data_IF_255916211323
#
_entry.id   IF_255916211323
#
_cell.length_a   1.000
_cell.length_b   1.000
_cell.length_c   1.000
_cell.angle_alpha   90.00
_cell.angle_beta   90.00
_cell.angle_gamma   90.00
#
_symmetry.space_group_name_H-M   'P 1'
#
loop_
_entity.id
_entity.type
_entity.pdbx_description
1 polymer ?
#
# COMPACT_ATOMS: atom_id res chain seq x y z
N UNK A 1 -7.36 -18.04 7.67
CA UNK A 1 -5.98 -16.96 8.13
C UNK A 1 -5.77 -15.65 7.07
N UNK A 2 -5.87 -14.76 7.15
CA UNK A 2 -5.71 -13.89 6.04
C UNK A 2 -4.14 -13.01 6.15
N UNK A 3 -3.52 -13.26 5.50
CA UNK A 3 -2.17 -13.56 5.11
C UNK A 3 -1.75 -11.86 5.13
N UNK A 4 -1.28 -10.82 6.36
CA UNK A 4 -0.45 -9.60 6.05
C UNK A 4 0.19 -9.19 5.26
N UNK A 5 0.63 -8.42 4.26
CA UNK A 5 1.59 -8.09 3.25
C UNK A 5 2.46 -6.93 3.81
N UNK A 6 3.68 -7.11 3.76
CA UNK A 6 4.86 -6.15 4.07
C UNK A 6 5.37 -5.56 3.21
N UNK A 7 5.23 -3.89 3.63
CA UNK A 7 5.59 -2.51 2.49
C UNK A 7 6.61 -1.85 3.44
N UNK A 8 6.82 -0.70 2.61
CA UNK A 8 7.45 0.40 3.19
C UNK A 8 7.05 1.53 3.42
N UNK A 9 7.15 2.36 4.41
CA UNK A 9 6.32 3.33 4.04
C UNK A 9 7.83 4.68 3.45
N UNK A 10 7.02 5.49 3.66
CA UNK A 10 8.25 6.66 2.88
C UNK A 10 9.60 6.71 3.76
N UNK A 11 9.59 6.42 5.11
CA UNK A 11 10.93 6.23 5.51
C UNK A 11 11.92 5.58 5.75
N UNK A 12 11.29 4.41 4.92
CA UNK A 12 12.01 2.83 4.64
C UNK A 12 11.42 2.44 5.81
N UNK A 13 10.99 2.53 6.73
CA UNK A 13 10.25 1.39 7.59
C UNK A 13 9.44 0.30 6.83
N UNK A 14 9.54 -0.65 7.52
CA UNK A 14 8.75 -1.54 7.17
C UNK A 14 6.81 -2.17 7.89
N UNK A 15 6.30 -1.81 6.99
CA UNK A 15 5.10 -2.11 7.45
C UNK A 15 4.43 -3.27 7.29
N UNK A 16 3.04 -4.18 7.93
CA UNK A 16 2.50 -5.05 7.66
C UNK A 16 0.94 -4.37 7.80
N UNK A 17 0.84 -5.05 6.33
CA UNK A 17 -0.66 -4.58 6.02
C UNK A 17 -1.58 -5.44 5.59
N UNK A 18 -3.15 -5.78 6.18
CA UNK A 18 -3.92 -6.21 5.87
C UNK A 18 -4.56 -6.11 4.43
N UNK A 19 -4.33 -6.36 3.16
CA UNK A 19 -4.50 -6.75 2.37
C UNK A 19 -6.47 -6.16 1.90
N UNK A 20 -6.90 -7.40 3.17
CA UNK A 20 -8.59 -7.57 2.77
C UNK A 20 -9.00 -6.08 3.25
N UNK A 21 -8.66 -5.11 4.03
CA UNK A 21 -9.41 -3.51 4.09
C UNK A 21 -9.21 -2.69 3.61
N UNK A 22 -8.25 -3.03 2.18
CA UNK A 22 -7.93 -2.02 1.07
C UNK A 22 -8.79 -1.80 0.31
N UNK A 23 -9.52 -0.15 0.79
CA UNK A 23 -10.24 0.02 -0.71
C UNK A 23 -9.78 -0.27 -2.20
N UNK A 24 -8.41 0.77 -2.16
CA UNK A 24 -7.71 1.06 -3.89
C UNK A 24 -6.86 1.76 -3.46
N UNK A 25 -5.72 1.90 -4.05
CA UNK A 25 -4.28 2.11 -4.08
C UNK A 25 -4.12 3.21 -5.47
N UNK A 26 -3.63 4.43 -5.34
CA UNK A 26 -3.18 5.04 -6.01
C UNK A 26 -1.93 5.55 -5.95
N UNK A 27 -1.44 5.88 -7.32
CA UNK A 27 -0.10 6.58 -7.08
C UNK A 27 -0.15 7.91 -6.37
N UNK A 28 0.97 8.26 -5.87
CA UNK A 28 1.05 9.39 -4.65
C UNK A 28 1.49 10.68 -5.16
N UNK A 29 0.93 11.62 -5.04
CA UNK A 29 1.48 12.71 -6.03
C UNK A 29 1.77 13.10 -7.23
N UNK A 30 1.09 12.27 -8.05
CA UNK A 30 2.11 11.67 -9.77
C UNK A 30 3.51 11.11 -9.13
N UNK A 31 4.30 10.43 -8.44
CA UNK A 31 5.41 9.66 -8.50
C UNK A 31 4.96 8.38 -8.55
N UNK A 32 6.03 8.41 -9.35
CA UNK A 32 6.44 6.70 -9.70
C UNK A 32 6.74 5.42 -8.39
N UNK A 33 7.33 6.18 -8.04
CA UNK A 33 8.11 5.29 -6.37
C UNK A 33 7.18 5.30 -5.05
N UNK A 34 5.55 6.03 -4.86
CA UNK A 34 5.47 5.96 -4.03
C UNK A 34 3.91 5.87 -4.29
N UNK A 35 2.85 5.22 -3.44
CA UNK A 35 1.11 4.87 -3.52
C UNK A 35 0.77 5.55 -2.03
N UNK A 36 -0.38 5.43 -2.38
CA UNK A 36 -1.62 5.82 -1.10
C UNK A 36 -2.19 4.83 -1.53
N UNK A 37 -2.08 3.83 -0.01
CA UNK A 37 -3.15 3.04 0.06
C UNK A 37 -4.12 3.46 0.84
N UNK A 38 -5.79 3.56 0.29
CA UNK A 38 -6.86 3.95 1.52
C UNK A 38 -7.60 2.78 1.47
N UNK A 39 -7.98 3.09 3.35
CA UNK A 39 -8.82 1.95 3.92
C UNK A 39 -10.19 2.12 4.07
N UNK A 40 -10.40 3.48 3.79
CA UNK A 40 -11.68 3.88 4.48
C UNK A 40 -11.58 5.84 4.12
N UNK A 41 -12.41 5.89 4.83
CA UNK A 41 -12.54 7.79 4.91
C UNK A 41 -11.83 7.79 5.54
N UNK A 42 -10.69 8.75 5.64
CA UNK A 42 -9.69 9.62 6.22
C UNK A 42 -8.70 8.63 6.73
N UNK A 43 -8.63 7.52 5.83
CA UNK A 43 -7.85 6.29 6.20
C UNK A 43 -6.74 6.04 5.36
N UNK A 44 -5.60 6.68 4.93
CA UNK A 44 -4.62 6.16 4.55
C UNK A 44 -2.96 6.44 4.61
N UNK A 45 -2.21 5.51 3.87
CA UNK A 45 -1.19 5.05 4.01
C UNK A 45 -0.54 5.39 3.36
N UNK A 46 0.59 6.46 3.27
CA UNK A 46 1.43 6.07 2.01
C UNK A 46 2.88 5.47 2.10
N UNK A 47 3.14 4.61 1.21
CA UNK A 47 4.04 3.48 1.00
C UNK A 47 4.90 3.56 0.02
N UNK A 48 6.02 3.14 -0.36
CA UNK A 48 7.06 3.16 -1.76
C UNK A 48 7.01 1.96 -2.08
N UNK A 49 6.80 2.14 -3.23
CA UNK A 49 6.88 0.87 -4.70
C UNK A 49 5.86 2.12 -5.61
N UNK A 50 6.27 1.44 -6.86
CA UNK A 50 5.30 1.72 -7.76
C UNK A 50 3.91 1.26 -7.96
N UNK A 51 2.74 1.93 -8.52
CA UNK A 51 1.12 1.80 -8.21
C UNK A 51 1.62 -0.12 -9.07
N UNK A 52 2.04 -0.73 -9.67
CA UNK A 52 1.65 -1.79 -10.59
C UNK A 52 2.28 -2.86 -8.98
N UNK A 53 3.39 -2.18 -8.67
CA UNK A 53 4.32 -3.80 -7.33
C UNK A 53 3.35 -3.22 -5.88
N UNK A 54 2.67 -2.17 -5.93
CA UNK A 54 2.35 -2.40 -4.62
C UNK A 54 0.82 -3.00 -5.35
N UNK A 55 0.20 -3.09 -6.09
CA UNK A 55 -1.20 -3.73 -6.17
C UNK A 55 -0.76 -5.38 -6.26
N UNK A 56 0.31 -5.08 -6.90
CA UNK A 56 0.44 -7.09 -7.24
C UNK A 56 1.10 -7.26 -5.64
N UNK A 57 1.73 -6.90 -5.12
CA UNK A 57 1.79 -7.37 -3.55
C UNK A 57 0.63 -7.25 -2.49
N UNK A 58 -0.54 -6.51 -3.08
CA UNK A 58 -1.57 -6.49 -2.42
C UNK A 58 -2.71 -7.91 -3.00
N UNK A 59 -2.28 -8.03 -3.87
CA UNK A 59 -3.06 -9.36 -4.97
C UNK A 59 -2.47 -10.56 -4.68
N UNK A 60 -1.46 -10.36 -4.28
CA UNK A 60 -0.70 -12.02 -4.52
C UNK A 60 -0.63 -12.15 -2.68
N UNK A 61 -0.95 -11.31 -1.47
CA UNK A 61 -0.74 -11.31 -0.21
C UNK A 61 -1.94 -11.72 0.22
#
# INVERSE_FOLDING_TARGET
>A
MIPFVTLSDKRGQKISVNPEIVQFVRAADNKDDECLIVFGKDQLLRVRGALEEVTRVLREG
#
